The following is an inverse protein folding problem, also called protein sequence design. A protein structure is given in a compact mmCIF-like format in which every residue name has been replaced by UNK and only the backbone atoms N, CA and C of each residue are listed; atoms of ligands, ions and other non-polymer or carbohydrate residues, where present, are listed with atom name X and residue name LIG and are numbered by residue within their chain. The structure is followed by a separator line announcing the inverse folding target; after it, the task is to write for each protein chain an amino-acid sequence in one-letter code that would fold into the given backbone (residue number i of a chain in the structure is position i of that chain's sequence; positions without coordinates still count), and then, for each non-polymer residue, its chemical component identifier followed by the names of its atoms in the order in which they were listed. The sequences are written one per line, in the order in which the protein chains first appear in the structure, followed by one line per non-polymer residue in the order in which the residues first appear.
data_IF_979751920040
#
_entry.id   IF_979751920040
#
_cell.length_a   1.000
_cell.length_b   1.000
_cell.length_c   1.000
_cell.angle_alpha   90.00
_cell.angle_beta   90.00
_cell.angle_gamma   90.00
#
_symmetry.space_group_name_H-M   'P 1'
#
loop_
_entity.id
_entity.type
_entity.pdbx_description
1 polymer ?
#
# COMPACT_ATOMS: atom_id res chain seq x y z
N UNK A 1 -37.92 21.51 0.94
CA UNK A 1 -36.63 20.75 0.61
C UNK A 1 -36.70 20.93 2.37
N UNK A 2 -35.89 20.11 2.79
CA UNK A 2 -35.41 19.65 4.43
C UNK A 2 -34.73 20.76 5.19
N UNK A 3 -34.40 21.67 4.43
CA UNK A 3 -33.50 22.98 4.77
C UNK A 3 -31.94 22.50 5.77
N UNK A 4 -31.67 21.01 5.23
CA UNK A 4 -30.22 20.81 5.98
C UNK A 4 -29.19 21.56 5.37
N UNK A 5 -28.09 21.32 6.06
CA UNK A 5 -26.87 22.26 5.63
C UNK A 5 -25.60 21.38 4.92
N UNK A 6 -25.26 21.92 3.61
CA UNK A 6 -24.43 20.65 2.54
C UNK A 6 -23.79 20.02 3.36
N UNK A 7 -23.30 20.43 4.30
CA UNK A 7 -22.20 19.49 5.23
C UNK A 7 -23.06 18.49 6.01
N UNK A 8 -24.08 18.41 6.21
CA UNK A 8 -24.81 17.58 7.33
C UNK A 8 -25.02 16.55 6.26
N UNK A 9 -25.68 16.81 4.70
CA UNK A 9 -25.66 16.05 3.96
C UNK A 9 -24.26 15.17 3.31
N UNK A 10 -23.43 15.94 3.52
CA UNK A 10 -22.33 14.82 2.76
C UNK A 10 -21.76 14.47 3.98
N UNK A 11 -21.35 14.60 5.08
CA UNK A 11 -20.85 13.62 6.66
C UNK A 11 -21.54 12.78 6.56
N UNK A 12 -22.73 13.13 7.01
CA UNK A 12 -23.80 12.37 7.67
C UNK A 12 -24.98 11.34 6.16
N UNK A 13 -25.40 11.71 5.74
CA UNK A 13 -25.87 10.79 4.64
C UNK A 13 -25.08 10.02 3.29
N UNK A 14 -23.76 11.04 2.84
CA UNK A 14 -23.39 10.30 1.77
C UNK A 14 -22.55 9.72 2.25
N UNK A 15 -21.28 10.22 2.84
CA UNK A 15 -20.18 9.66 3.46
C UNK A 15 -20.21 8.07 3.95
N UNK A 16 -21.27 7.88 5.01
CA UNK A 16 -21.24 6.91 5.68
C UNK A 16 -21.96 5.90 4.79
N UNK A 17 -22.38 5.66 3.29
CA UNK A 17 -22.89 4.86 2.23
C UNK A 17 -21.62 4.67 1.15
N UNK A 18 -20.58 5.49 1.19
CA UNK A 18 -19.87 5.14 0.22
C UNK A 18 -18.32 5.38 1.05
N UNK A 19 -17.90 5.52 2.77
CA UNK A 19 -16.93 5.09 3.13
C UNK A 19 -16.12 3.72 2.94
N UNK A 20 -16.92 2.86 2.62
CA UNK A 20 -16.27 1.34 2.27
C UNK A 20 -15.38 1.53 0.76
N UNK A 21 -16.29 2.10 -0.21
CA UNK A 21 -15.65 2.32 -1.59
C UNK A 21 -14.34 2.97 -1.22
N UNK A 22 -14.53 4.46 -0.57
CA UNK A 22 -13.41 4.99 -0.20
C UNK A 22 -12.22 4.25 0.55
N UNK A 23 -12.70 3.90 1.13
CA UNK A 23 -10.90 3.09 2.16
C UNK A 23 -10.55 1.74 1.33
N UNK A 24 -11.41 1.31 0.18
CA UNK A 24 -10.74 0.25 -0.28
C UNK A 24 -9.90 1.09 -1.65
N UNK A 25 -10.83 1.97 -2.03
CA UNK A 25 -9.60 3.12 -3.20
C UNK A 25 -8.73 3.58 -3.12
N UNK A 26 -9.00 3.76 -1.39
CA UNK A 26 -7.43 4.59 -1.07
C UNK A 26 -6.00 3.39 -0.50
N UNK A 27 -6.62 2.35 0.22
CA UNK A 27 -5.36 1.08 0.13
C UNK A 27 -5.05 1.14 -1.78
N UNK A 28 -5.78 0.96 -2.49
CA UNK A 28 -5.33 0.75 -3.58
C UNK A 28 -4.49 1.96 -4.33
N UNK A 29 -4.47 3.35 -3.94
CA UNK A 29 -4.21 4.15 -4.17
C UNK A 29 -2.62 4.14 -3.04
N UNK A 30 -2.45 3.91 -2.07
CA UNK A 30 -1.52 3.69 -1.29
C UNK A 30 -0.71 2.81 -1.90
N UNK A 31 -0.96 1.70 -2.57
CA UNK A 31 0.05 0.63 -2.44
C UNK A 31 0.72 0.94 -3.57
N UNK A 32 -0.37 1.80 -4.41
CA UNK A 32 0.48 1.89 -5.97
C UNK A 32 1.33 2.72 -5.82
N UNK A 33 0.94 3.96 -4.70
CA UNK A 33 1.95 4.80 -4.39
C UNK A 33 3.55 4.18 -3.34
N UNK A 34 3.29 3.86 -2.81
CA UNK A 34 4.50 2.53 -2.01
C UNK A 34 5.39 1.90 -3.56
N UNK A 35 4.99 1.25 -4.24
CA UNK A 35 5.46 0.53 -5.65
C UNK A 35 6.50 2.08 -6.40
N UNK A 36 5.55 2.79 -6.45
CA UNK A 36 6.12 4.14 -7.30
C UNK A 36 7.07 4.66 -6.74
N UNK A 37 7.25 4.54 -5.47
CA UNK A 37 8.31 5.69 -4.66
C UNK A 37 9.57 4.51 -4.55
N UNK A 38 9.01 2.74 -4.58
CA UNK A 38 10.34 1.94 -4.31
C UNK A 38 11.00 2.11 -5.16
N UNK A 39 10.05 2.12 -6.39
CA UNK A 39 10.46 1.93 -8.06
C UNK A 39 11.44 3.39 -8.43
N UNK A 40 11.06 4.50 -8.12
CA UNK A 40 11.82 5.77 -8.49
C UNK A 40 13.14 5.67 -7.49
N UNK A 41 13.00 4.93 -6.54
CA UNK A 41 14.41 5.60 -5.70
C UNK A 41 15.42 4.47 -6.17
N UNK A 42 15.01 3.11 -6.33
CA UNK A 42 15.63 2.24 -7.29
C UNK A 42 16.47 2.39 -8.60
N UNK A 43 15.24 2.92 -9.10
CA UNK A 43 16.32 3.68 -10.65
C UNK A 43 17.09 4.91 -9.80
N UNK A 44 17.17 5.73 -9.08
CA UNK A 44 17.98 6.88 -8.28
C UNK A 44 17.57 7.74 -9.36
N UNK A 45 15.87 7.66 -9.37
CA UNK A 45 15.34 9.47 -9.95
C UNK A 45 15.03 9.95 -9.12
N UNK A 46 15.11 9.88 -7.97
CA UNK A 46 14.94 10.92 -6.69
C UNK A 46 15.94 11.15 -5.83
N UNK A 47 16.17 11.98 -4.63
CA UNK A 47 17.06 12.18 -4.41
C UNK A 47 16.95 11.12 -3.40
N UNK A 48 18.48 9.91 -2.85
CA UNK A 48 18.16 8.96 -2.30
C UNK A 48 18.06 9.38 -0.34
N UNK A 49 17.24 8.46 -0.17
CA UNK A 49 17.23 8.48 1.54
C UNK A 49 17.30 6.62 1.80
N UNK A 50 18.37 6.84 2.93
CA UNK A 50 18.21 5.45 3.37
C UNK A 50 17.39 4.77 3.70
N UNK A 51 16.41 5.42 4.90
CA UNK A 51 15.34 4.86 5.40
C UNK A 51 14.46 4.38 3.82
N UNK A 52 14.37 4.62 2.72
CA UNK A 52 13.31 3.75 1.89
C UNK A 52 14.14 2.72 1.44
N UNK A 53 13.36 1.81 1.37
CA UNK A 53 13.66 0.06 0.56
C UNK A 53 13.77 0.11 -0.83
N UNK A 54 13.55 1.37 -2.09
CA UNK A 54 13.60 1.58 -3.22
C UNK A 54 15.20 1.93 -3.29
N UNK A 55 16.02 2.39 -2.18
CA UNK A 55 17.17 2.68 -1.92
C UNK A 55 17.94 1.52 -1.75
N UNK A 56 18.08 1.51 -0.75
CA UNK A 56 18.55 -0.30 -0.23
C UNK A 56 18.67 -1.54 -1.72
N UNK A 57 17.53 -1.56 -2.20
CA UNK A 57 17.51 -2.18 -3.02
C UNK A 57 18.67 -1.73 -4.28
N UNK A 58 18.53 -0.56 -4.39
CA UNK A 58 19.44 0.08 -5.13
C UNK A 58 21.19 -0.29 -4.70
N UNK A 59 21.43 0.24 -3.56
CA UNK A 59 22.58 0.02 -3.23
C UNK A 59 23.06 -1.55 -3.03
N UNK A 60 22.01 -2.50 -2.68
CA UNK A 60 22.64 -3.63 -2.86
C UNK A 60 22.85 -4.01 -4.06
N UNK A 61 22.12 -3.95 -4.93
CA UNK A 61 22.40 -4.61 -6.37
C UNK A 61 23.48 -3.77 -7.01
N UNK A 62 23.52 -1.99 -7.39
CA UNK A 62 24.70 -1.50 -8.24
C UNK A 62 25.97 -1.19 -7.52
N UNK A 63 25.48 -0.97 -6.01
CA UNK A 63 26.83 0.06 -5.37
C UNK A 63 27.70 -1.73 -4.72
N UNK A 64 26.87 -2.11 -4.39
CA UNK A 64 27.90 -3.07 -3.34
C UNK A 64 28.09 -4.85 -4.14
N UNK A 65 27.37 -4.58 -5.08
CA UNK A 65 27.50 -5.80 -5.87
C UNK A 65 26.37 -7.15 -4.98
N UNK A 66 26.07 -7.02 -3.82
CA UNK A 66 26.09 -7.50 -2.89
C UNK A 66 25.51 -9.02 -3.77
N UNK A 67 24.48 -8.97 -5.05
CA UNK A 67 23.70 -10.01 -5.57
C UNK A 67 25.19 -11.39 -6.04
N UNK A 68 25.94 -10.94 -6.44
CA UNK A 68 27.41 -11.58 -6.49
C UNK A 68 28.20 -12.24 -5.22
N UNK A 69 27.84 -11.48 -4.52
CA UNK A 69 28.24 -12.45 -3.41
C UNK A 69 27.25 -12.93 -2.40
N UNK A 70 27.45 -14.25 -1.80
CA UNK A 70 26.28 -15.18 -1.33
C UNK A 70 25.44 -15.21 -0.18
N UNK A 71 27.01 -14.40 0.84
CA UNK A 71 26.64 -14.24 1.97
C UNK A 71 26.17 -12.79 2.09
N UNK A 72 25.61 -12.01 1.64
CA UNK A 72 25.17 -10.22 1.01
C UNK A 72 24.09 -10.54 0.67
N UNK A 73 23.54 -11.78 -0.31
CA UNK A 73 22.38 -11.54 -0.30
C UNK A 73 20.90 -11.13 0.28
N UNK A 74 21.42 -11.55 1.84
CA UNK A 74 20.18 -11.00 2.91
C UNK A 74 20.08 -9.26 2.89
N UNK A 75 20.78 -8.54 2.10
CA UNK A 75 20.84 -7.21 2.08
C UNK A 75 19.63 -6.76 0.76
N UNK A 76 19.03 -7.76 -0.31
CA UNK A 76 18.12 -7.83 -1.00
C UNK A 76 17.19 -8.21 -0.75
N UNK A 77 17.17 -9.68 -0.38
CA UNK A 77 15.95 -10.28 0.12
C UNK A 77 15.04 -9.92 1.43
N UNK A 78 16.06 -9.21 2.33
CA UNK A 78 15.33 -8.17 3.35
C UNK A 78 14.70 -6.87 2.75
N UNK A 79 14.61 -6.17 2.30
CA UNK A 79 13.91 -5.07 1.38
C UNK A 79 12.69 -5.67 0.63
N UNK A 80 12.70 -6.57 0.16
CA UNK A 80 12.19 -7.40 -1.02
C UNK A 80 10.89 -8.25 0.04
N UNK A 81 11.15 -9.02 0.55
CA UNK A 81 10.60 -9.26 1.86
C UNK A 81 9.62 -8.78 2.32
N UNK A 82 10.12 -7.63 2.81
CA UNK A 82 9.06 -5.95 3.52
C UNK A 82 8.40 -5.65 2.78
N UNK A 83 8.42 -5.31 1.27
CA UNK A 83 7.44 -4.79 0.39
C UNK A 83 6.89 -5.85 -0.18
N UNK A 84 6.79 -7.55 -0.04
CA UNK A 84 5.80 -8.19 -0.19
C UNK A 84 5.15 -8.39 0.70
N UNK A 85 4.98 -8.90 1.76
CA UNK A 85 4.60 -8.55 3.24
C UNK A 85 3.74 -7.62 3.53
N UNK A 86 4.24 -6.39 3.16
CA UNK A 86 3.48 -5.49 2.75
C UNK A 86 2.11 -4.91 1.89
N UNK A 87 2.43 -5.54 0.92
CA UNK A 87 1.63 -5.85 -0.14
C UNK A 87 0.49 -7.13 0.04
N UNK A 88 1.12 -7.95 0.72
CA UNK A 88 -0.19 -9.24 0.87
C UNK A 88 -0.58 -8.80 2.12
N UNK A 89 -0.68 -8.12 2.90
CA UNK A 89 -1.06 -7.47 4.17
C UNK A 89 -2.47 -6.29 3.54
N UNK A 90 -1.58 -6.07 2.95
CA UNK A 90 -3.03 -4.75 2.08
C UNK A 90 -4.10 -5.28 1.45
N UNK A 91 -3.51 -6.55 0.38
CA UNK A 91 -4.65 -7.53 -0.01
C UNK A 91 -5.70 -7.76 0.88
N UNK A 92 -5.15 -8.81 2.19
CA UNK A 92 -5.51 -9.03 2.93
C UNK A 92 -6.84 -8.15 3.79
N UNK A 93 -5.94 -7.12 4.21
CA UNK A 93 -7.01 -5.53 4.55
C UNK A 93 -8.05 -5.23 3.68
N UNK A 94 -7.97 -5.40 2.44
CA UNK A 94 -9.39 -4.82 1.25
C UNK A 94 -9.88 -6.12 1.61
N UNK A 95 -9.41 -7.17 1.44
CA UNK A 95 -10.60 -9.03 1.76
C UNK A 95 -11.50 -8.36 3.17
N UNK A 96 -10.87 -8.04 4.18
CA UNK A 96 -11.34 -8.29 5.69
C UNK A 96 -12.51 -6.78 5.80
N UNK A 97 -12.08 -5.52 4.55
CA UNK A 97 -12.84 -4.64 5.17
C UNK A 97 -13.96 -5.09 3.98
N UNK A 98 -13.83 -5.94 2.41
CA UNK A 98 -15.35 -6.18 2.04
C UNK A 98 -15.93 -6.93 2.58
N UNK A 99 -15.37 -7.89 3.89
CA UNK A 99 -16.26 -9.10 4.38
C UNK A 99 -17.38 -7.82 5.26
N UNK A 100 -16.63 -7.22 6.03
CA UNK A 100 -17.37 -5.96 6.81
C UNK A 100 -18.47 -5.72 6.35
N UNK A 101 -18.08 -4.54 5.29
CA UNK A 101 -18.93 -3.65 4.74
C UNK A 101 -19.71 -4.84 3.73
N UNK A 102 -20.03 -5.60 3.20
CA UNK A 102 -20.51 -6.12 2.29
C UNK A 102 -21.29 -7.72 3.27
N UNK A 103 -22.17 -6.91 3.88
CA UNK A 103 -23.23 -7.86 4.74
C UNK A 103 -23.72 -9.25 4.18
N UNK A 104 -24.28 -9.34 2.61
CA UNK A 104 -24.25 -10.46 1.65
C UNK A 104 -23.31 -11.30 1.57
N UNK A 105 -21.80 -11.02 2.08
CA UNK A 105 -20.93 -12.53 1.65
C UNK A 105 -21.23 -12.93 3.18
N UNK A 106 -21.95 -12.70 4.39
CA UNK A 106 -21.71 -13.24 5.50
C UNK A 106 -22.71 -14.69 5.31
N UNK A 107 -23.89 -14.63 4.55
CA UNK A 107 -24.88 -15.69 4.67
C UNK A 107 -24.63 -17.09 4.12
N UNK A 108 -23.13 -17.12 3.56
CA UNK A 108 -22.62 -19.00 2.85
C UNK A 108 -21.79 -18.98 3.94
N UNK A 109 -21.27 -18.63 4.89
CA UNK A 109 -20.57 -19.52 5.99
C UNK A 109 -21.18 -19.75 7.04
#
# INVERSE_FOLDING_TARGET
VLGLSTSHIVLRELLPNIMSYVAINFIFIMRGAIVASVALMFLGLVPFSVMNWGTMLNLATFQTGAIYVPKAIFYVISPMAAIVLFQLGGVYFVYGLEEVFNPRLREHK
#
